data_IF_393186933387
#
_entry.id   IF_393186933387
#
_cell.length_a   1.000
_cell.length_b   1.000
_cell.length_c   1.000
_cell.angle_alpha   90.00
_cell.angle_beta   90.00
_cell.angle_gamma   90.00
#
_symmetry.space_group_name_H-M   'P 1'
#
loop_
_entity.id
_entity.type
_entity.pdbx_description
1 polymer ?
#
# COMPACT_ATOMS: atom_id res chain seq x y z
N UNK A 1 11.63 -9.64 1.11
CA UNK A 1 10.77 -10.47 -0.10
C UNK A 1 11.36 -9.39 -1.08
N UNK A 2 10.92 -10.44 -2.43
CA UNK A 2 11.44 -9.24 -3.50
C UNK A 2 9.97 -8.92 -4.55
N UNK A 3 10.06 -7.51 -4.97
CA UNK A 3 8.88 -7.46 -6.35
C UNK A 3 9.56 -7.23 -7.36
N UNK A 4 9.45 -8.25 -8.67
CA UNK A 4 9.85 -8.06 -9.89
C UNK A 4 9.71 -6.62 -10.48
N UNK A 5 10.78 -6.43 -11.39
CA UNK A 5 10.74 -5.23 -12.08
C UNK A 5 9.62 -5.53 -13.33
N UNK A 6 8.43 -4.34 -13.45
CA UNK A 6 7.53 -4.18 -13.90
C UNK A 6 6.26 -4.71 -13.31
N UNK A 7 6.13 -5.67 -12.67
CA UNK A 7 5.25 -5.79 -12.02
C UNK A 7 4.00 -4.43 -11.58
N UNK A 8 3.18 -4.56 -11.65
CA UNK A 8 2.28 -3.62 -11.52
C UNK A 8 0.98 -3.97 -10.24
N UNK A 9 0.74 -3.21 -9.67
CA UNK A 9 0.08 -2.57 -8.38
C UNK A 9 -1.83 -2.42 -9.24
N UNK A 10 -3.08 -3.01 -8.91
CA UNK A 10 -4.39 -2.84 -8.97
C UNK A 10 -5.26 -2.33 -7.88
N UNK A 11 -5.85 -1.69 -7.55
CA UNK A 11 -6.68 -1.84 -6.49
C UNK A 11 -8.21 -1.69 -6.92
N UNK A 12 -9.09 -2.45 -6.82
CA UNK A 12 -10.46 -2.33 -7.06
C UNK A 12 -11.43 -2.28 -5.34
N UNK A 13 -11.67 -0.92 -5.65
CA UNK A 13 -12.82 -0.82 -4.23
C UNK A 13 -13.77 -1.69 -4.66
N UNK A 14 -14.43 -1.99 -3.31
CA UNK A 14 -15.54 -2.72 -3.31
C UNK A 14 -16.58 -1.88 -1.81
N UNK A 15 -17.75 -1.95 -2.55
CA UNK A 15 -18.74 -1.19 -1.55
C UNK A 15 -18.65 -0.03 -1.53
N UNK A 16 -19.42 0.94 -0.59
CA UNK A 16 -19.33 2.66 -0.81
C UNK A 16 -19.50 2.75 0.63
N UNK A 17 -19.02 2.30 1.51
CA UNK A 17 -19.40 2.74 2.63
C UNK A 17 -17.28 4.08 2.90
N UNK A 18 -17.87 5.03 3.69
CA UNK A 18 -16.98 5.97 4.06
C UNK A 18 -15.94 5.17 4.90
N UNK A 19 -14.52 5.44 4.56
CA UNK A 19 -13.40 4.70 5.71
C UNK A 19 -13.03 5.75 6.49
N UNK A 20 -12.91 6.03 7.55
CA UNK A 20 -12.03 6.70 8.50
C UNK A 20 -10.44 6.89 8.03
N UNK A 21 -10.65 8.46 8.36
CA UNK A 21 -8.96 8.84 8.07
C UNK A 21 -8.22 8.07 9.55
N UNK A 22 -7.12 7.64 8.73
CA UNK A 22 -6.10 6.59 9.82
C UNK A 22 -6.49 5.41 9.26
N UNK A 23 -7.20 5.03 8.81
CA UNK A 23 -7.73 3.34 8.44
C UNK A 23 -6.24 2.80 7.41
N UNK A 24 -5.71 1.62 8.34
CA UNK A 24 -4.33 0.93 7.94
C UNK A 24 -4.85 -0.15 7.14
N UNK A 25 -4.54 -0.54 5.62
CA UNK A 25 -4.60 -1.55 5.11
C UNK A 25 -2.97 -2.40 5.07
N UNK A 26 -2.70 -3.40 5.60
CA UNK A 26 -1.68 -4.11 5.00
C UNK A 26 -2.11 -5.02 4.08
N UNK A 27 -1.70 -4.29 2.74
CA UNK A 27 -1.60 -5.63 1.26
C UNK A 27 -0.45 -6.41 1.71
N UNK A 28 0.65 -6.27 1.66
CA UNK A 28 1.54 -7.47 1.79
C UNK A 28 2.29 -7.09 3.79
N UNK A 29 1.63 -8.85 3.86
CA UNK A 29 3.16 -8.83 5.16
C UNK A 29 4.07 -9.63 4.88
N UNK A 30 5.31 -8.60 5.02
CA UNK A 30 6.43 -9.55 4.65
C UNK A 30 7.11 -9.75 6.11
N UNK A 31 6.72 -10.90 6.41
CA UNK A 31 7.21 -11.72 7.34
C UNK A 31 9.20 -12.52 7.17
N UNK A 32 9.50 -11.77 6.90
CA UNK A 32 11.03 -11.84 6.33
C UNK A 32 11.79 -10.88 7.40
N UNK A 33 12.83 -11.53 7.96
CA UNK A 33 13.70 -10.38 8.90
C UNK A 33 13.49 -8.71 8.22
N UNK A 34 14.00 -9.20 6.20
CA UNK A 34 14.72 -8.17 5.42
C UNK A 34 13.15 -6.94 4.89
N UNK A 35 14.21 -5.98 4.51
CA UNK A 35 12.79 -4.70 3.82
C UNK A 35 12.00 -5.49 2.40
N UNK A 36 11.00 -5.16 2.11
CA UNK A 36 10.64 -5.50 0.32
C UNK A 36 11.72 -4.57 -0.38
N UNK A 37 11.98 -5.77 -1.34
CA UNK A 37 13.62 -4.77 -2.67
C UNK A 37 12.64 -4.66 -3.74
N UNK A 38 12.52 -3.52 -4.07
CA UNK A 38 11.90 -2.82 -5.13
C UNK A 38 10.37 -2.36 -4.74
N UNK A 39 9.89 -1.99 -6.01
CA UNK A 39 8.14 -1.31 -5.86
C UNK A 39 7.56 -1.77 -6.97
N UNK A 40 6.21 -2.02 -6.78
CA UNK A 40 5.26 -1.72 -8.23
C UNK A 40 5.67 -0.74 -9.37
N UNK A 41 5.54 -0.73 -10.22
CA UNK A 41 6.14 0.12 -11.71
C UNK A 41 5.49 0.97 -11.31
N UNK A 42 4.17 1.08 -10.69
CA UNK A 42 2.89 2.09 -11.14
C UNK A 42 2.17 2.61 -9.32
N UNK A 43 3.63 1.37 -8.43
CA UNK A 43 3.27 2.30 -7.15
C UNK A 43 4.47 2.64 -6.37
N UNK A 44 4.80 3.86 -6.55
CA UNK A 44 6.05 4.07 -5.55
C UNK A 44 5.90 4.45 -4.10
N UNK A 45 6.86 4.18 -3.22
CA UNK A 45 6.82 4.40 -2.00
C UNK A 45 6.60 5.77 -1.65
N UNK A 46 5.88 6.39 -0.62
CA UNK A 46 5.23 7.17 -0.18
C UNK A 46 4.07 8.02 -1.11
N UNK A 47 3.41 7.30 -2.55
CA UNK A 47 2.57 8.02 -3.22
C UNK A 47 1.54 7.67 -2.18
N UNK A 48 0.41 9.09 -2.90
CA UNK A 48 -0.85 8.92 -2.85
C UNK A 48 -1.61 8.16 -3.88
N UNK A 49 -2.46 7.38 -3.98
CA UNK A 49 -3.56 6.74 -4.99
C UNK A 49 -5.35 7.17 -4.31
N UNK A 50 -5.65 7.68 -5.37
CA UNK A 50 -7.45 7.57 -5.10
C UNK A 50 -8.12 6.29 -5.44
N UNK A 51 -8.98 6.04 -4.67
CA UNK A 51 -10.09 5.03 -5.04
C UNK A 51 -10.91 4.68 -4.65
N UNK A 52 -12.22 5.37 -5.21
CA UNK A 52 -13.89 5.13 -5.01
C UNK A 52 -13.97 6.91 -4.14
N UNK A 53 -12.63 7.68 -4.21
CA UNK A 53 -12.71 9.18 -3.46
C UNK A 53 -12.26 8.81 -2.07
N UNK A 54 -11.59 7.80 -2.16
CA UNK A 54 -10.62 7.71 -0.84
C UNK A 54 -9.38 7.65 -1.45
N UNK A 55 -8.50 8.56 -0.72
CA UNK A 55 -6.95 8.77 -0.55
C UNK A 55 -6.27 7.97 0.23
N UNK A 56 -5.38 6.88 -0.70
CA UNK A 56 -4.40 6.13 0.72
C UNK A 56 -2.83 6.38 0.31
N UNK A 57 -2.40 6.57 1.17
CA UNK A 57 -0.57 6.92 0.86
C UNK A 57 0.01 5.31 1.18
N UNK A 58 0.24 5.04 0.33
CA UNK A 58 1.57 4.32 0.19
C UNK A 58 2.89 4.30 1.52
N UNK A 59 3.20 2.90 1.90
CA UNK A 59 4.40 3.10 2.67
C UNK A 59 4.81 1.46 1.94
N UNK A 60 6.18 1.52 2.08
CA UNK A 60 7.05 0.06 1.64
C UNK A 60 7.42 -0.10 3.07
N UNK A 61 7.30 0.78 4.28
CA UNK A 61 7.64 0.78 5.57
C UNK A 61 6.69 0.36 6.76
N UNK A 62 5.23 0.09 5.91
CA UNK A 62 4.58 0.21 6.98
C UNK A 62 5.06 -1.22 7.67
N UNK A 63 3.57 -1.59 8.87
CA UNK A 63 3.36 -3.34 9.69
C UNK A 63 4.37 -2.84 10.61
N UNK A 64 5.62 -3.53 10.56
CA UNK A 64 6.32 -3.89 11.47
C UNK A 64 7.62 -3.49 11.03
N UNK A 65 7.73 -2.21 9.79
CA UNK A 65 8.74 -1.67 9.33
C UNK A 65 9.16 -1.97 8.16
N UNK A 66 8.51 -3.59 7.33
CA UNK A 66 9.00 -3.64 5.92
C UNK A 66 7.43 -4.25 4.99
N UNK A 67 6.47 -3.73 5.57
CA UNK A 67 5.47 -4.31 4.71
C UNK A 67 5.10 -3.24 3.94
N UNK A 68 3.88 -3.64 3.07
CA UNK A 68 3.08 -2.80 2.02
C UNK A 68 2.31 -2.57 2.67
N UNK A 69 1.90 -1.23 3.43
CA UNK A 69 0.60 -0.50 3.93
C UNK A 69 -0.09 0.48 2.94
N UNK A 70 -1.37 1.08 2.76
CA UNK A 70 -1.98 1.76 2.51
C UNK A 70 -2.61 2.50 3.85
N UNK A 71 -2.29 3.49 3.96
CA UNK A 71 -3.33 4.61 4.94
C UNK A 71 -4.23 5.54 4.68
N UNK A 72 -5.62 5.47 4.98
CA UNK A 72 -6.34 6.62 5.05
C UNK A 72 -6.14 7.84 5.22
N UNK A 73 -5.94 8.82 4.08
CA UNK A 73 -5.04 10.59 4.60
C UNK A 73 -6.54 11.21 3.99
N UNK A 74 -6.28 12.15 4.59
CA UNK A 74 -7.67 13.39 4.12
C UNK A 74 -7.64 13.34 2.57
#
# INVERSE_FOLDING_TARGET
>A
MTILTGATFSLVPVGSGALPVGTIFTVIDNTATGQISGTFANLADGATISAAGTNLKVSYHGGTGNDLTLTVVP
#
